data_IF_313730226011
#
_entry.id   IF_313730226011
#
_cell.length_a   1.000
_cell.length_b   1.000
_cell.length_c   1.000
_cell.angle_alpha   90.00
_cell.angle_beta   90.00
_cell.angle_gamma   90.00
#
_symmetry.space_group_name_H-M   'P 1'
#
loop_
_entity.id
_entity.type
_entity.pdbx_description
1 polymer ?
#
# COMPACT_ATOMS: atom_id res chain seq x y z
N UNK A 1 -33.37 33.77 65.26
CA UNK A 1 -32.26 33.96 66.56
C UNK A 1 -31.38 33.08 65.15
N UNK A 2 -30.33 33.71 64.94
CA UNK A 2 -29.44 34.07 63.74
C UNK A 2 -27.74 33.72 64.30
N UNK A 3 -27.12 32.40 63.76
CA UNK A 3 -26.01 32.20 63.80
C UNK A 3 -25.31 31.84 62.44
N UNK A 4 -24.34 32.72 62.03
CA UNK A 4 -23.38 33.23 61.17
C UNK A 4 -22.53 32.47 61.48
N UNK A 5 -21.35 30.98 60.63
CA UNK A 5 -20.29 30.55 60.96
C UNK A 5 -19.52 31.39 59.58
N UNK A 6 -18.46 31.45 59.67
CA UNK A 6 -17.37 32.44 58.90
C UNK A 6 -16.58 30.80 58.54
N UNK A 7 -16.38 31.05 57.16
CA UNK A 7 -15.20 30.28 56.65
C UNK A 7 -14.27 30.65 55.81
N UNK A 8 -12.92 30.43 56.39
CA UNK A 8 -11.91 30.86 56.14
C UNK A 8 -10.86 30.63 54.90
N UNK A 9 -10.40 31.29 54.24
CA UNK A 9 -9.52 30.60 53.29
C UNK A 9 -8.46 29.76 53.17
N UNK A 10 -8.39 29.11 52.16
CA UNK A 10 -7.02 28.16 52.29
C UNK A 10 -7.18 26.95 51.48
N UNK A 11 -7.21 26.75 50.17
CA UNK A 11 -6.95 25.90 48.95
C UNK A 11 -6.03 26.10 47.99
N UNK A 12 -4.80 25.68 48.30
CA UNK A 12 -3.55 26.38 47.51
C UNK A 12 -4.31 25.37 46.15
N UNK A 13 -4.83 25.30 44.92
CA UNK A 13 -4.92 25.07 43.76
C UNK A 13 -3.24 24.64 43.08
N UNK A 14 -3.20 23.10 43.39
CA UNK A 14 -2.24 22.41 42.64
C UNK A 14 -2.20 22.80 41.12
N UNK A 15 -1.01 23.49 40.49
CA UNK A 15 -1.16 23.56 38.84
C UNK A 15 -1.66 22.37 38.42
N UNK A 16 -2.16 22.21 37.45
CA UNK A 16 -2.34 21.31 36.36
C UNK A 16 -1.37 20.77 35.85
N UNK A 17 -1.09 19.80 36.15
CA UNK A 17 0.26 19.23 35.31
C UNK A 17 -0.37 18.93 33.68
N UNK A 18 0.31 19.42 32.73
CA UNK A 18 -0.01 19.18 31.15
C UNK A 18 -1.07 18.06 31.10
N UNK A 19 -1.80 18.34 30.26
CA UNK A 19 -2.53 17.69 29.68
C UNK A 19 -1.84 17.19 28.16
N UNK A 20 -1.18 16.55 27.91
CA UNK A 20 -0.45 16.25 27.45
C UNK A 20 -1.03 15.39 25.91
N UNK A 21 -2.40 14.98 26.29
CA UNK A 21 -3.45 14.56 25.23
C UNK A 21 -3.99 15.32 24.28
N UNK A 22 -4.39 16.60 24.71
CA UNK A 22 -4.39 17.63 24.06
C UNK A 22 -3.90 18.19 23.28
N UNK A 23 -2.36 18.58 23.88
CA UNK A 23 -1.18 19.24 22.63
C UNK A 23 -1.08 17.70 21.80
N UNK A 24 -0.85 16.75 21.83
CA UNK A 24 -0.49 15.71 20.92
C UNK A 24 -2.06 15.58 19.86
N UNK A 25 -3.30 15.68 20.17
CA UNK A 25 -4.27 15.81 19.30
C UNK A 25 -4.31 17.25 18.04
N UNK A 26 -3.96 17.86 18.82
CA UNK A 26 -3.41 19.20 18.27
C UNK A 26 -2.39 19.48 17.25
N UNK A 27 -1.20 18.91 17.81
CA UNK A 27 0.26 18.14 17.28
C UNK A 27 -0.29 17.92 15.40
N UNK A 28 -0.99 16.31 16.23
CA UNK A 28 -1.34 15.53 15.16
C UNK A 28 -2.58 16.14 14.40
N UNK A 29 -3.50 16.97 14.06
CA UNK A 29 -4.24 17.55 13.68
C UNK A 29 -3.66 18.90 12.62
N UNK A 30 -2.90 19.16 13.23
CA UNK A 30 -1.94 20.31 12.43
C UNK A 30 -1.40 19.62 11.44
N UNK A 31 0.09 18.09 11.80
CA UNK A 31 0.50 17.54 10.73
C UNK A 31 -0.24 17.32 9.93
N UNK A 32 -1.62 16.41 10.21
CA UNK A 32 -2.89 15.70 9.21
C UNK A 32 -3.00 17.42 7.68
N UNK A 33 -3.51 18.31 8.51
CA UNK A 33 -3.62 19.89 7.79
C UNK A 33 -2.44 20.19 6.96
N UNK A 34 -0.81 19.80 7.37
CA UNK A 34 0.06 19.84 6.61
C UNK A 34 -0.35 19.01 5.11
N UNK A 35 0.32 17.58 5.49
CA UNK A 35 0.51 16.63 4.58
C UNK A 35 -0.97 16.76 3.51
N UNK A 36 -2.21 17.10 4.43
CA UNK A 36 -3.14 17.51 2.95
C UNK A 36 -3.10 18.80 1.84
N UNK A 37 -2.53 19.82 2.38
CA UNK A 37 -1.92 20.82 1.46
C UNK A 37 -0.75 20.14 0.77
N UNK A 38 0.34 19.26 1.17
CA UNK A 38 1.45 18.76 0.54
C UNK A 38 1.02 17.63 0.01
N UNK A 39 -0.23 16.97 -0.25
CA UNK A 39 0.08 15.50 -0.77
C UNK A 39 1.19 14.82 -1.66
N UNK A 40 1.41 13.60 -1.27
CA UNK A 40 2.08 13.08 -1.98
C UNK A 40 1.55 11.59 -1.96
N UNK A 41 1.55 10.74 -2.93
CA UNK A 41 1.21 9.23 -3.02
C UNK A 41 2.58 8.01 -2.45
N UNK A 42 2.30 7.93 -1.26
CA UNK A 42 3.17 6.54 -1.19
C UNK A 42 3.53 5.59 -2.21
N UNK A 43 2.48 4.91 -2.93
CA UNK A 43 1.96 4.12 -4.05
C UNK A 43 3.23 4.46 -5.07
N UNK A 44 3.33 5.86 -5.07
CA UNK A 44 4.35 6.64 -6.62
C UNK A 44 5.67 6.76 -5.87
N UNK A 45 6.05 6.59 -4.65
CA UNK A 45 7.26 6.37 -4.27
C UNK A 45 8.09 4.88 -4.43
N UNK A 46 6.73 3.83 -4.02
CA UNK A 46 7.39 2.84 -4.21
C UNK A 46 7.36 1.96 -5.87
N UNK A 47 6.33 2.69 -6.62
CA UNK A 47 6.50 2.08 -8.30
C UNK A 47 7.72 2.49 -8.94
N UNK A 48 8.58 2.91 -8.86
CA UNK A 48 9.98 2.39 -8.94
C UNK A 48 10.79 1.11 -8.40
N UNK A 49 10.48 0.76 -7.33
CA UNK A 49 11.11 -0.02 -6.46
C UNK A 49 10.45 -1.60 -7.28
N UNK A 50 8.92 -1.11 -7.28
CA UNK A 50 8.22 -2.56 -8.36
C UNK A 50 8.74 -2.53 -9.59
N UNK A 51 9.10 -1.73 -10.01
CA UNK A 51 9.57 -1.62 -11.37
C UNK A 51 10.48 -2.47 -11.90
N UNK A 52 11.31 -2.19 -10.63
CA UNK A 52 12.83 -2.99 -10.87
C UNK A 52 12.58 -3.85 -10.31
N UNK A 53 11.66 -5.24 -9.44
CA UNK A 53 11.41 -5.85 -9.41
C UNK A 53 10.78 -6.76 -10.52
N UNK A 54 9.93 -6.36 -11.36
CA UNK A 54 9.64 -6.93 -12.58
C UNK A 54 10.31 -6.91 -13.88
N UNK A 55 11.42 -5.59 -13.68
CA UNK A 55 12.59 -5.90 -14.78
C UNK A 55 13.56 -6.83 -14.06
N UNK A 56 13.63 -7.11 -12.94
CA UNK A 56 14.84 -8.02 -12.40
C UNK A 56 13.83 -9.35 -12.95
N UNK A 57 13.46 -10.21 -13.15
CA UNK A 57 12.37 -10.97 -12.94
C UNK A 57 12.65 -11.41 -14.66
N UNK A 58 12.26 -10.49 -15.54
CA UNK A 58 12.16 -10.84 -16.95
C UNK A 58 11.01 -11.26 -17.39
N UNK A 59 10.14 -10.37 -16.62
CA UNK A 59 8.72 -10.44 -16.45
C UNK A 59 8.18 -9.70 -18.13
N UNK A 60 7.72 -10.66 -18.88
CA UNK A 60 6.75 -9.97 -20.04
C UNK A 60 5.94 -9.94 -20.59
N UNK A 61 4.55 -10.93 -19.62
CA UNK A 61 3.32 -10.77 -19.14
C UNK A 61 3.21 -10.76 -17.79
N UNK A 62 2.67 -9.36 -17.53
CA UNK A 62 2.07 -8.78 -16.53
C UNK A 62 0.49 -8.26 -16.11
N UNK A 63 0.54 -8.50 -14.76
CA UNK A 63 -0.63 -8.35 -14.03
C UNK A 63 -0.78 -7.59 -13.22
N UNK A 64 -1.60 -6.17 -13.59
CA UNK A 64 -1.54 -5.18 -12.13
C UNK A 64 -2.65 -5.12 -11.43
N UNK A 65 -2.65 -5.72 -10.20
CA UNK A 65 -4.16 -5.83 -9.49
C UNK A 65 -4.63 -4.83 -8.55
N UNK A 66 -5.65 -3.54 -9.05
CA UNK A 66 -5.97 -2.28 -8.48
C UNK A 66 -5.10 -1.34 -9.03
N UNK A 67 -5.07 -1.60 -10.29
CA UNK A 67 -4.04 -0.36 -10.95
C UNK A 67 -4.62 1.27 -11.04
N UNK A 68 -5.95 1.46 -10.28
CA UNK A 68 -5.92 2.74 -9.77
C UNK A 68 -5.99 3.52 -11.79
N UNK A 69 -5.49 4.34 -11.52
CA UNK A 69 -5.75 5.21 -12.63
C UNK A 69 -4.66 5.18 -13.84
N UNK A 70 -3.92 4.00 -13.49
CA UNK A 70 -2.77 3.58 -14.22
C UNK A 70 -1.37 3.89 -14.42
N UNK A 71 -0.74 4.61 -12.69
CA UNK A 71 0.28 5.47 -12.90
C UNK A 71 1.49 4.42 -12.97
N UNK A 72 1.15 2.96 -12.52
CA UNK A 72 1.87 2.08 -12.15
C UNK A 72 1.98 1.22 -13.09
N UNK A 73 0.84 1.23 -14.44
CA UNK A 73 0.85 0.62 -15.79
C UNK A 73 1.41 1.31 -16.68
N UNK A 74 1.31 2.74 -16.46
CA UNK A 74 2.83 3.27 -17.83
C UNK A 74 3.89 2.89 -17.39
N UNK A 75 4.42 2.71 -16.43
CA UNK A 75 6.02 2.48 -15.64
C UNK A 75 6.03 1.59 -16.51
N UNK A 76 5.25 -0.25 -16.09
CA UNK A 76 5.32 -1.05 -16.69
C UNK A 76 5.42 -1.14 -18.05
N UNK A 77 4.41 -0.89 -18.68
CA UNK A 77 4.72 -0.90 -19.87
C UNK A 77 5.62 -0.23 -21.05
N UNK A 78 6.96 0.05 -20.45
CA UNK A 78 8.07 0.23 -20.89
C UNK A 78 9.14 -0.66 -20.58
N UNK A 79 8.72 -1.85 -19.61
CA UNK A 79 9.43 -2.68 -19.99
C UNK A 79 8.35 -4.17 -20.00
N UNK A 80 7.53 -4.21 -19.88
CA UNK A 80 7.05 -5.53 -19.98
C UNK A 80 6.19 -5.28 -22.01
N UNK A 81 6.00 -6.54 -21.93
CA UNK A 81 5.09 -6.84 -23.59
C UNK A 81 3.91 -6.70 -23.27
N UNK A 82 3.41 -7.03 -22.34
CA UNK A 82 2.00 -6.80 -21.56
C UNK A 82 1.27 -6.66 -20.61
N UNK A 83 0.53 -5.72 -20.46
CA UNK A 83 0.53 -5.74 -19.33
C UNK A 83 -1.23 -5.43 -19.29
N UNK A 84 -2.03 -6.55 -17.84
CA UNK A 84 -3.17 -6.28 -17.80
C UNK A 84 -3.42 -6.02 -16.64
N UNK A 85 -4.25 -4.85 -16.54
CA UNK A 85 -4.53 -4.62 -15.33
C UNK A 85 -6.15 -4.40 -14.97
N UNK A 86 -6.31 -4.70 -13.47
CA UNK A 86 -7.70 -4.91 -13.02
C UNK A 86 -8.19 -3.66 -11.99
N UNK A 87 -9.25 -3.15 -12.02
CA UNK A 87 -9.62 -2.00 -10.77
C UNK A 87 -11.27 -2.13 -10.87
N UNK A 88 -11.71 -2.41 -9.92
CA UNK A 88 -13.13 -2.49 -9.81
C UNK A 88 -13.68 -1.61 -10.08
N UNK A 89 -13.39 -0.07 -9.51
CA UNK A 89 -14.30 1.09 -10.00
C UNK A 89 -14.41 1.70 -11.58
N UNK A 90 -15.53 1.64 -11.43
CA UNK A 90 -15.60 2.28 -12.78
C UNK A 90 -15.35 3.69 -13.24
N UNK A 91 -15.38 4.68 -12.51
CA UNK A 91 -15.21 5.51 -12.85
C UNK A 91 -13.38 5.73 -13.08
N UNK A 92 -12.74 5.27 -12.05
CA UNK A 92 -11.31 4.89 -12.20
C UNK A 92 -10.58 4.43 -13.11
N UNK A 93 -11.55 3.32 -13.55
CA UNK A 93 -11.16 2.23 -15.34
C UNK A 93 -11.60 3.48 -16.14
N UNK A 94 -12.79 4.13 -16.46
CA UNK A 94 -12.78 5.00 -17.27
C UNK A 94 -11.69 5.89 -17.59
N UNK A 95 -10.86 6.53 -16.86
CA UNK A 95 -9.92 7.24 -16.57
C UNK A 95 -8.46 6.90 -17.06
N UNK A 96 -8.58 5.39 -16.61
CA UNK A 96 -6.97 4.48 -17.51
C UNK A 96 -7.19 4.04 -18.40
N UNK A 97 -8.89 3.87 -18.74
CA UNK A 97 -8.78 3.14 -20.13
C UNK A 97 -8.76 4.61 -21.30
N UNK A 98 -8.90 5.14 -20.67
CA UNK A 98 -8.88 6.73 -21.73
C UNK A 98 -7.36 6.67 -21.94
N UNK A 99 -6.46 6.29 -20.73
CA UNK A 99 -4.85 7.20 -21.00
C UNK A 99 -4.48 6.39 -21.75
N UNK A 100 -4.55 4.89 -21.49
CA UNK A 100 -4.27 3.82 -22.55
C UNK A 100 -5.01 3.64 -23.97
N UNK A 101 -5.62 4.69 -23.95
CA UNK A 101 -6.75 4.17 -25.67
C UNK A 101 -5.74 4.28 -26.43
N UNK A 102 -6.00 3.06 -27.21
CA UNK A 102 -5.01 2.37 -28.67
C UNK A 102 -3.23 2.04 -28.07
N UNK A 103 -3.05 2.01 -26.88
CA UNK A 103 -2.03 1.06 -26.92
C UNK A 103 -2.55 -0.73 -26.70
N UNK A 104 -1.76 -0.99 -27.93
CA UNK A 104 -1.85 -2.13 -27.55
C UNK A 104 -1.12 -3.25 -26.74
N UNK A 105 -0.45 -2.82 -25.95
CA UNK A 105 -0.10 -3.21 -24.68
C UNK A 105 -0.29 -3.52 -24.02
N UNK A 106 -1.28 -2.94 -23.57
CA UNK A 106 -2.25 -2.46 -22.35
C UNK A 106 -3.69 -3.09 -22.48
N UNK A 107 -4.06 -3.90 -21.20
CA UNK A 107 -5.66 -3.86 -21.25
C UNK A 107 -6.02 -3.90 -20.27
N UNK A 108 -6.76 -2.59 -19.73
CA UNK A 108 -7.40 -2.33 -18.72
C UNK A 108 -9.18 -3.04 -18.53
N UNK A 109 -8.98 -3.50 -17.17
CA UNK A 109 -10.24 -4.76 -17.54
C UNK A 109 -10.91 -4.27 -16.32
N UNK A 110 -12.66 -3.48 -15.79
CA UNK A 110 -13.68 -3.36 -14.60
C UNK A 110 -14.02 -4.63 -14.28
N UNK A 111 -12.76 -5.16 -13.62
CA UNK A 111 -12.87 -6.08 -12.40
C UNK A 111 -12.04 -6.04 -11.01
N UNK A 112 -12.51 -6.50 -9.99
CA UNK A 112 -11.68 -7.18 -8.84
C UNK A 112 -10.29 -8.09 -9.27
N UNK A 113 -10.03 -8.78 -8.30
CA UNK A 113 -9.34 -10.29 -8.52
C UNK A 113 -10.21 -11.22 -8.85
N UNK A 114 -11.42 -11.88 -8.10
CA UNK A 114 -12.24 -12.29 -7.99
C UNK A 114 -12.36 -12.39 -9.58
N UNK A 115 -12.78 -11.41 -10.24
CA UNK A 115 -13.12 -11.24 -11.66
C UNK A 115 -12.35 -11.54 -12.83
N UNK A 116 -11.01 -11.99 -12.33
CA UNK A 116 -10.04 -12.12 -13.73
C UNK A 116 -10.19 -12.83 -13.98
N UNK A 117 -9.67 -13.47 -15.60
CA UNK A 117 -9.06 -15.01 -15.91
C UNK A 117 -8.51 -15.71 -14.93
N UNK A 118 -9.46 -16.56 -15.07
CA UNK A 118 -8.89 -18.00 -13.63
C UNK A 118 -7.97 -19.07 -14.72
N UNK A 119 -8.21 -18.43 -16.04
CA UNK A 119 -7.38 -19.93 -16.61
C UNK A 119 -5.58 -19.73 -17.10
N UNK A 120 -5.81 -17.67 -17.04
CA UNK A 120 -4.40 -16.88 -17.16
C UNK A 120 -3.40 -17.28 -15.99
N UNK A 121 -2.24 -17.30 -16.75
CA UNK A 121 -1.26 -17.58 -15.97
C UNK A 121 -0.08 -15.99 -16.16
N UNK A 122 0.72 -15.47 -15.66
CA UNK A 122 1.34 -14.27 -15.63
C UNK A 122 2.73 -14.62 -15.36
N UNK A 123 3.87 -13.99 -15.82
CA UNK A 123 4.87 -13.65 -15.63
C UNK A 123 5.05 -12.96 -14.09
N UNK A 124 5.13 -12.05 -13.90
CA UNK A 124 4.50 -11.53 -12.91
C UNK A 124 3.17 -10.94 -12.30
N UNK A 125 2.84 -10.79 -11.01
CA UNK A 125 1.33 -10.63 -10.63
C UNK A 125 2.02 -9.68 -9.45
N UNK A 126 1.20 -7.68 -9.46
CA UNK A 126 1.32 -7.21 -8.98
C UNK A 126 0.63 -6.55 -7.61
N UNK A 127 0.31 -6.24 -6.63
CA UNK A 127 -0.18 -5.61 -5.94
C UNK A 127 0.38 -4.32 -5.18
N UNK A 128 -0.18 -3.25 -5.59
CA UNK A 128 0.43 -1.77 -4.98
C UNK A 128 -0.42 -1.46 -4.16
N UNK A 129 -0.79 -1.54 -2.77
CA UNK A 129 -1.47 -1.18 -1.93
C UNK A 129 -3.38 -1.47 -2.11
N UNK A 130 -3.49 -2.54 -2.22
CA UNK A 130 -4.61 -3.77 -2.41
C UNK A 130 -4.22 -4.55 -1.37
N UNK A 131 -3.43 -5.89 -1.36
CA UNK A 131 -4.06 -6.83 -0.55
C UNK A 131 -4.51 -6.56 0.27
N UNK A 132 -4.50 -5.43 2.15
CA UNK A 132 -5.36 -5.15 2.82
C UNK A 132 -6.80 -5.18 2.35
N UNK A 133 -6.98 -4.84 1.27
CA UNK A 133 -8.45 -4.91 0.99
C UNK A 133 -9.36 -6.28 0.64
N UNK A 134 -8.26 -7.59 0.58
CA UNK A 134 -8.74 -8.50 0.12
C UNK A 134 -8.54 -9.60 1.64
N UNK A 135 -9.20 -10.99 1.71
CA UNK A 135 -9.35 -12.18 2.61
C UNK A 135 -7.64 -12.94 2.04
N UNK A 136 -6.77 -12.32 3.22
CA UNK A 136 -5.24 -12.52 3.31
C UNK A 136 -4.58 -14.10 2.80
N UNK A 137 -5.13 -14.85 3.37
CA UNK A 137 -4.31 -16.30 3.42
C UNK A 137 -5.21 -16.80 1.95
N UNK A 138 -6.54 -16.73 1.48
CA UNK A 138 -7.16 -17.23 0.09
C UNK A 138 -6.55 -16.59 -0.88
N UNK A 139 -6.30 -15.41 -0.92
CA UNK A 139 -5.85 -14.31 -1.88
C UNK A 139 -4.33 -15.06 -2.42
N UNK A 140 -3.51 -14.93 -1.01
CA UNK A 140 -1.91 -15.63 -1.47
C UNK A 140 -2.16 -16.61 -2.17
N UNK A 141 -3.01 -17.62 -1.93
CA UNK A 141 -3.07 -19.15 -2.67
C UNK A 141 -3.23 -18.62 -3.81
N UNK A 142 -4.41 -17.80 -4.18
CA UNK A 142 -4.46 -18.08 -5.63
C UNK A 142 -3.69 -17.19 -6.27
N UNK A 143 -3.05 -15.83 -5.56
CA UNK A 143 -2.18 -15.30 -6.10
C UNK A 143 -0.90 -16.18 -7.12
N UNK A 144 -0.60 -17.52 -5.95
CA UNK A 144 0.62 -18.25 -5.99
C UNK A 144 -0.24 -18.80 -7.52
N UNK A 145 -1.56 -19.18 -7.44
CA UNK A 145 -1.69 -20.11 -8.62
C UNK A 145 -1.57 -19.35 -9.75
N UNK A 146 -1.70 -17.96 -9.94
CA UNK A 146 -1.65 -16.90 -11.50
C UNK A 146 -0.10 -16.71 -11.54
N UNK A 147 0.66 -17.60 -11.47
CA UNK A 147 1.77 -16.97 -11.94
C UNK A 147 2.36 -18.62 -12.49
N UNK A 148 2.68 -18.20 -13.33
CA UNK A 148 3.97 -19.36 -14.16
C UNK A 148 4.90 -20.06 -13.40
N UNK A 149 5.19 -20.91 -14.00
CA UNK A 149 6.51 -21.79 -13.38
C UNK A 149 7.85 -20.50 -13.47
N UNK A 150 8.18 -20.27 -12.14
CA UNK A 150 9.27 -19.19 -12.39
C UNK A 150 9.04 -17.40 -12.35
N UNK A 151 7.32 -17.73 -11.85
CA UNK A 151 6.73 -16.05 -12.02
C UNK A 151 7.20 -15.58 -10.85
N UNK A 152 7.07 -14.22 -11.08
CA UNK A 152 6.96 -13.36 -10.03
C UNK A 152 6.10 -12.51 -9.50
N UNK A 153 5.41 -12.65 -7.88
CA UNK A 153 4.87 -11.91 -7.23
C UNK A 153 5.50 -10.81 -6.57
N UNK A 154 4.76 -9.76 -6.58
CA UNK A 154 5.55 -8.36 -6.12
C UNK A 154 4.24 -7.54 -5.12
N UNK A 155 4.32 -7.42 -3.95
CA UNK A 155 3.14 -6.72 -3.21
C UNK A 155 4.09 -5.42 -2.77
N UNK A 156 3.14 -4.63 -2.46
CA UNK A 156 3.75 -3.25 -1.59
C UNK A 156 1.95 -3.47 -0.73
N UNK A 157 2.29 -3.50 0.50
CA UNK A 157 0.96 -3.63 1.12
C UNK A 157 1.13 -2.59 2.63
N UNK A 158 0.25 -2.33 2.96
CA UNK A 158 -0.13 -1.48 4.63
C UNK A 158 -0.44 -2.71 5.51
N UNK A 159 0.47 -2.73 6.21
CA UNK A 159 -0.28 -3.72 7.53
C UNK A 159 -0.24 -2.49 9.07
N UNK A 160 -1.66 -3.36 9.74
CA UNK A 160 -1.87 -2.72 11.11
C UNK A 160 -0.75 -2.41 12.26
N UNK A 161 -0.24 -1.67 12.54
CA UNK A 161 0.33 -1.64 13.62
C UNK A 161 -0.33 -1.78 14.79
N UNK A 162 0.81 -3.31 16.00
CA UNK A 162 0.30 -3.98 16.57
C UNK A 162 1.45 -3.96 17.86
N UNK A 163 1.36 -2.72 18.54
CA UNK A 163 2.31 -2.66 20.05
C UNK A 163 3.10 -1.15 19.90
N UNK A 164 3.62 -1.17 21.06
CA UNK A 164 4.56 0.07 21.16
C UNK A 164 5.97 -0.11 20.07
N UNK A 165 6.25 -1.36 19.61
CA UNK A 165 7.84 -1.58 18.80
C UNK A 165 7.56 -1.05 17.67
N UNK A 166 5.57 -1.10 16.89
CA UNK A 166 5.73 -0.88 15.83
C UNK A 166 5.54 0.64 15.84
N UNK A 167 5.18 1.21 16.86
CA UNK A 167 4.95 2.89 17.14
C UNK A 167 6.36 3.56 17.36
N UNK A 168 7.17 3.24 17.97
CA UNK A 168 8.45 3.34 18.29
C UNK A 168 9.23 3.29 16.64
N UNK A 169 9.15 2.05 15.58
CA UNK A 169 9.47 1.74 14.20
C UNK A 169 9.19 3.16 13.42
N UNK A 170 7.62 3.43 13.35
CA UNK A 170 6.89 4.33 12.99
C UNK A 170 7.33 6.06 13.25
N UNK A 171 8.18 6.29 14.23
CA UNK A 171 8.88 7.58 14.20
C UNK A 171 9.31 8.05 13.33
N UNK A 172 9.97 7.11 12.51
CA UNK A 172 11.18 7.89 11.49
C UNK A 172 9.73 8.35 10.07
N UNK A 173 8.79 7.56 9.87
CA UNK A 173 7.96 7.91 8.97
C UNK A 173 6.96 9.21 9.37
N UNK A 174 6.43 9.10 10.78
CA UNK A 174 5.81 10.47 10.95
C UNK A 174 6.96 11.79 10.63
N UNK A 175 7.80 11.95 10.73
CA UNK A 175 9.18 12.85 10.77
C UNK A 175 8.97 12.89 8.84
N UNK A 176 9.42 12.08 8.14
CA UNK A 176 9.77 11.72 6.70
C UNK A 176 8.04 11.90 5.98
N UNK A 177 7.07 11.63 6.83
CA UNK A 177 5.72 11.97 5.57
C UNK A 177 5.72 13.15 5.38
N UNK A 178 5.72 14.66 6.10
CA UNK A 178 5.93 16.20 6.02
C UNK A 178 6.82 16.23 5.11
N UNK A 179 7.99 15.65 5.25
CA UNK A 179 9.41 16.33 4.51
C UNK A 179 9.15 15.69 2.93
N UNK A 180 8.40 14.35 2.99
CA UNK A 180 8.28 14.17 1.74
C UNK A 180 7.11 14.80 0.44
N UNK A 181 6.23 15.01 1.33
CA UNK A 181 5.12 16.09 0.94
C UNK A 181 5.64 17.04 0.56
N UNK A 182 6.64 18.25 1.17
CA UNK A 182 7.42 19.19 0.61
C UNK A 182 8.44 19.42 -0.60
N UNK A 183 8.92 17.98 -0.64
CA UNK A 183 9.92 17.67 -1.54
C UNK A 183 9.38 17.35 -3.06
N UNK A 184 8.08 16.72 -2.92
CA UNK A 184 7.06 15.89 -3.81
C UNK A 184 6.39 17.02 -4.80
N UNK A 185 5.67 17.98 -3.81
CA UNK A 185 4.89 18.75 -3.82
C UNK A 185 5.25 20.10 -3.01
N UNK A 186 6.55 20.96 -3.31
CA UNK A 186 6.54 21.96 -2.97
C UNK A 186 5.14 23.25 -3.05
N UNK A 187 4.54 23.02 -3.81
CA UNK A 187 3.38 24.12 -4.27
C UNK A 187 2.02 23.43 -3.51
N UNK A 188 1.41 24.35 -2.39
CA UNK A 188 0.37 24.21 -1.86
C UNK A 188 -0.54 23.60 -3.07
N UNK A 189 -1.69 22.94 -2.35
CA UNK A 189 -3.07 22.55 -3.48
C UNK A 189 -3.88 22.86 -2.14
N UNK A 190 -5.34 23.18 -3.38
CA UNK A 190 -6.49 23.23 -2.40
C UNK A 190 -7.39 21.97 -2.61
N UNK A 191 -6.64 21.05 -3.54
CA UNK A 191 -7.90 20.01 -3.53
C UNK A 191 -6.70 18.89 -4.27
N UNK A 192 -7.60 17.87 -3.66
CA UNK A 192 -6.52 16.50 -3.40
C UNK A 192 -6.40 16.11 -5.05
N UNK A 193 -5.04 16.07 -6.03
CA UNK A 193 -5.50 15.29 -7.07
C UNK A 193 -6.27 14.02 -7.68
N UNK A 194 -7.05 13.95 -8.11
CA UNK A 194 -8.12 12.76 -8.24
C UNK A 194 -7.26 11.46 -8.55
N UNK A 195 -6.40 10.62 -8.54
CA UNK A 195 -5.54 9.73 -8.43
C UNK A 195 -5.19 9.58 -6.47
N UNK A 196 -5.16 10.27 -5.68
CA UNK A 196 -5.07 10.11 -4.66
C UNK A 196 -6.56 9.51 -3.59
N UNK A 197 -7.77 10.10 -4.13
CA UNK A 197 -9.08 10.06 -3.62
C UNK A 197 -9.60 8.84 -3.87
N UNK A 198 -8.79 7.81 -4.14
CA UNK A 198 -9.47 6.28 -4.40
C UNK A 198 -10.36 5.98 -2.73
N UNK A 199 -11.02 5.07 -2.19
CA UNK A 199 -11.54 4.61 -1.23
C UNK A 199 -10.31 4.03 -0.28
N UNK A 200 -10.04 4.47 0.75
CA UNK A 200 -8.75 3.51 1.77
C UNK A 200 -9.20 3.08 3.14
N UNK A 201 -9.16 1.60 2.85
CA UNK A 201 -9.82 0.88 4.35
C UNK A 201 -8.50 0.58 5.22
N UNK A 202 -8.59 0.55 6.28
CA UNK A 202 -7.64 0.37 7.36
C UNK A 202 -7.09 -1.07 7.39
N UNK A 203 -5.98 -1.14 7.00
CA UNK A 203 -5.44 -2.80 7.44
C UNK A 203 -5.52 -3.23 8.32
N UNK A 204 -6.05 -4.54 7.96
CA UNK A 204 -7.05 -5.32 9.21
C UNK A 204 -5.54 -6.38 9.84
N UNK A 205 -4.89 -6.90 9.16
CA UNK A 205 -3.87 -7.76 9.42
C UNK A 205 -2.78 -6.89 10.05
N UNK A 206 -1.91 -7.22 10.73
CA UNK A 206 -0.40 -7.41 11.15
C UNK A 206 0.53 -7.57 10.64
N UNK A 207 1.89 -7.18 10.40
CA UNK A 207 3.06 -8.05 9.79
C UNK A 207 3.27 -9.06 10.06
N UNK A 208 2.86 -9.67 11.19
CA UNK A 208 3.00 -11.30 12.32
C UNK A 208 1.99 -11.91 11.42
N UNK A 209 0.57 -11.49 11.19
CA UNK A 209 -0.37 -12.24 10.41
C UNK A 209 0.41 -12.30 8.84
N UNK A 210 0.83 -11.49 8.29
CA UNK A 210 1.40 -11.30 7.01
C UNK A 210 2.44 -12.57 6.53
N UNK A 211 3.49 -11.78 7.79
CA UNK A 211 4.22 -13.09 7.62
C UNK A 211 3.87 -14.80 8.14
N UNK A 212 2.75 -15.05 8.58
CA UNK A 212 2.75 -15.94 8.76
C UNK A 212 1.75 -16.84 7.73
N UNK A 213 0.58 -16.20 7.26
CA UNK A 213 0.34 -16.70 6.12
C UNK A 213 1.16 -17.03 4.51
N UNK A 214 1.69 -16.02 4.45
CA UNK A 214 2.55 -15.88 3.74
C UNK A 214 3.76 -17.40 3.34
N UNK A 215 4.60 -17.57 4.59
CA UNK A 215 4.82 -18.85 5.03
C UNK A 215 4.40 -19.94 4.89
N UNK A 216 2.91 -20.30 4.95
CA UNK A 216 2.17 -21.04 4.45
C UNK A 216 1.84 -21.09 3.10
N UNK A 217 1.42 -20.14 2.22
CA UNK A 217 0.83 -20.35 0.98
C UNK A 217 2.06 -19.82 -0.11
N UNK A 218 3.28 -19.43 0.61
CA UNK A 218 3.93 -18.92 -0.41
C UNK A 218 5.44 -18.87 0.16
N UNK A 219 5.75 -20.01 0.39
CA UNK A 219 7.25 -20.95 0.68
C UNK A 219 8.11 -19.99 0.55
N UNK A 220 9.50 -19.83 0.80
CA UNK A 220 10.55 -18.73 0.22
C UNK A 220 10.21 -17.34 0.22
N UNK A 221 8.56 -16.60 0.05
CA UNK A 221 8.59 -15.12 0.18
C UNK A 221 9.63 -14.61 1.16
N UNK A 222 9.76 -13.34 0.23
CA UNK A 222 10.96 -12.27 1.28
C UNK A 222 10.27 -11.15 1.65
N UNK A 223 9.92 -11.03 2.95
CA UNK A 223 8.82 -9.92 3.45
C UNK A 223 9.85 -9.41 4.03
N UNK A 224 9.81 -7.44 3.81
CA UNK A 224 10.60 -6.34 4.62
C UNK A 224 9.58 -5.22 4.98
N UNK A 225 10.02 -5.24 6.61
CA UNK A 225 8.99 -4.09 6.70
C UNK A 225 9.72 -2.49 5.77
N UNK A 226 9.03 -1.47 5.50
CA UNK A 226 9.67 -0.25 5.27
C UNK A 226 9.07 0.81 5.52
N UNK A 227 9.13 2.17 5.08
CA UNK A 227 8.72 3.58 6.20
C UNK A 227 7.86 3.53 5.15
N UNK A 228 6.74 4.66 6.10
CA UNK A 228 5.23 5.07 5.72
C UNK A 228 4.37 4.04 5.90
N UNK A 229 4.15 2.89 6.98
CA UNK A 229 3.68 2.00 7.38
C UNK A 229 3.04 0.79 6.30
N UNK A 230 4.48 0.58 5.62
CA UNK A 230 4.19 -0.35 3.87
C UNK A 230 5.59 -2.15 4.85
N UNK A 231 4.95 -2.53 4.19
CA UNK A 231 5.70 -3.83 3.48
C UNK A 231 5.95 -3.89 1.98
N UNK A 232 7.33 -4.59 1.91
CA UNK A 232 7.28 -5.18 0.70
C UNK A 232 7.46 -6.97 0.77
N UNK A 233 6.77 -7.75 0.01
CA UNK A 233 6.49 -8.98 -0.46
C UNK A 233 7.24 -9.42 -1.91
N UNK A 234 7.90 -10.24 -1.78
CA UNK A 234 8.35 -11.13 -3.26
C UNK A 234 8.37 -12.30 -3.09
N UNK A 235 7.97 -12.90 -4.13
CA UNK A 235 7.58 -13.92 -4.34
C UNK A 235 8.10 -14.75 -5.71
N UNK A 236 8.85 -15.51 -5.49
CA UNK A 236 9.38 -16.59 -7.03
C UNK A 236 8.47 -17.70 -6.90
N UNK A 237 7.82 -17.99 -8.03
CA UNK A 237 7.07 -19.51 -7.87
C UNK A 237 8.07 -20.85 -8.45
N UNK A 238 8.44 -22.05 -7.94
CA UNK A 238 8.98 -22.83 -8.33
C UNK A 238 9.18 -23.00 -10.19
N UNK A 239 10.21 -22.63 -10.49
CA UNK A 239 10.74 -23.36 -11.48
C UNK A 239 10.18 -24.95 -11.68
N UNK A 240 9.64 -25.18 -13.14
CA UNK A 240 9.53 -26.01 -13.67
C UNK A 240 10.52 -27.43 -13.12
N UNK A 241 10.97 -28.28 -12.84
CA UNK A 241 12.90 -29.06 -12.59
C UNK A 241 12.92 -29.51 -14.32
N UNK A 242 13.67 -28.33 -14.59
CA UNK A 242 13.87 -28.65 -15.75
C UNK A 242 14.31 -30.07 -16.19
N UNK A 243 13.35 -30.55 -17.42
CA UNK A 243 13.80 -31.83 -18.39
C UNK A 243 15.21 -31.72 -18.22
N UNK A 244 15.78 -33.29 -17.48
CA UNK A 244 17.34 -33.66 -17.63
C UNK A 244 16.63 -34.05 -19.57
N UNK A 245 17.21 -33.18 -20.23
CA UNK A 245 17.78 -33.18 -21.47
C UNK A 245 18.79 -34.83 -21.53
N UNK A 246 18.09 -35.83 -21.45
CA UNK A 246 18.48 -36.96 -21.64
C UNK A 246 19.55 -37.29 -22.94
N UNK A 247 20.49 -36.95 -23.31
CA UNK A 247 21.31 -37.14 -24.39
C UNK A 247 22.08 -38.60 -24.23
#
# INVERSE_FOLDING_TARGET
MTTRVDAGPGGGGCPDIFDGRENAGVLLSRLDRFNQRHPWSHNDHYSPWVVGQVAASGARDVLDIGCGTGNLVARLRDIATTVTALEPDAATVRVAAQRFAGDPAVTIVEADFAGRDHQRRWDAVILLAVLHHLPLVPTLRELRDCLVPGGRLVVVGCYRGAGLVDMLADLPAMVANPVMGMIKHPARVDTLPPHMTAPTAEPKDTLADIRAAAALELPGARIRRRLFWRYTLVYDAPSEPGGDSAN
#
